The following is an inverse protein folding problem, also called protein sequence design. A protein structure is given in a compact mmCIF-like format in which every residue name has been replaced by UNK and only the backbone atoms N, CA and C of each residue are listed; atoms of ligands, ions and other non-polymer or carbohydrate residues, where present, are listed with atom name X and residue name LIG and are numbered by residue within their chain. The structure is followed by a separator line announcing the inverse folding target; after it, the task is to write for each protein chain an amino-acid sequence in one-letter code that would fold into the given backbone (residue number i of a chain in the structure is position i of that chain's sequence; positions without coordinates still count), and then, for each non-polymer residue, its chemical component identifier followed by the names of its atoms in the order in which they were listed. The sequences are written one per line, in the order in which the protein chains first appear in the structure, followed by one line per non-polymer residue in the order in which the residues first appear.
data_IF_681203313739
#
_entry.id   IF_681203313739
#
_cell.length_a   1.000
_cell.length_b   1.000
_cell.length_c   1.000
_cell.angle_alpha   90.00
_cell.angle_beta   90.00
_cell.angle_gamma   90.00
#
_symmetry.space_group_name_H-M   'P 1'
#
loop_
_entity.id
_entity.type
_entity.pdbx_description
1 polymer ?
#
# COMPACT_ATOMS: atom_id res chain seq x y z
N UNK A 1 14.57 2.75 -19.89
CA UNK A 1 14.09 3.30 -17.96
C UNK A 1 12.64 4.02 -18.61
N UNK A 2 11.59 3.38 -18.28
CA UNK A 2 9.67 4.66 -18.08
C UNK A 2 10.01 5.58 -17.76
N UNK A 3 10.00 6.59 -18.01
CA UNK A 3 9.97 8.06 -17.77
C UNK A 3 7.86 8.31 -17.99
N UNK A 4 7.72 8.94 -16.62
CA UNK A 4 6.10 9.16 -16.84
C UNK A 4 6.02 10.40 -16.47
N UNK A 5 4.71 10.93 -17.45
CA UNK A 5 3.97 11.70 -17.91
C UNK A 5 3.37 12.38 -16.57
N UNK A 6 3.98 13.34 -16.44
CA UNK A 6 3.13 14.25 -14.64
C UNK A 6 1.99 14.69 -15.44
N UNK A 7 1.77 15.64 -16.88
CA UNK A 7 0.91 16.15 -17.17
C UNK A 7 -0.69 15.25 -17.76
N UNK A 8 0.31 14.20 -17.94
CA UNK A 8 -1.26 12.86 -18.48
C UNK A 8 -1.34 12.52 -17.30
N UNK A 9 -0.88 11.82 -15.81
CA UNK A 9 -1.20 12.28 -14.61
C UNK A 9 -2.24 12.96 -13.97
N UNK A 10 -1.85 14.19 -13.85
CA UNK A 10 -2.51 14.92 -13.58
C UNK A 10 -4.24 15.10 -14.61
N UNK A 11 -3.62 15.00 -15.82
CA UNK A 11 -5.00 14.54 -16.69
C UNK A 11 -5.82 13.58 -15.99
N UNK A 12 -5.10 12.24 -15.71
CA UNK A 12 -6.13 11.18 -15.58
C UNK A 12 -6.73 11.33 -13.65
N UNK A 13 -6.24 11.85 -12.74
CA UNK A 13 -6.77 12.49 -11.53
C UNK A 13 -7.96 13.01 -11.65
N UNK A 14 -7.89 14.40 -13.20
CA UNK A 14 -8.64 14.79 -13.11
C UNK A 14 -10.17 14.05 -13.73
N UNK A 15 -9.84 12.97 -14.65
CA UNK A 15 -10.69 12.05 -15.18
C UNK A 15 -11.74 11.61 -14.12
N UNK A 16 -10.82 10.84 -13.17
CA UNK A 16 -11.40 10.55 -11.53
C UNK A 16 -12.21 10.77 -11.31
N UNK A 17 -11.79 12.19 -10.72
CA UNK A 17 -12.72 13.34 -10.35
C UNK A 17 -14.29 13.53 -10.93
N UNK A 18 -13.85 13.91 -12.15
CA UNK A 18 -15.13 14.06 -13.28
C UNK A 18 -16.06 12.60 -12.98
N UNK A 19 -15.28 11.41 -12.76
CA UNK A 19 -15.39 10.47 -13.08
C UNK A 19 -16.93 9.91 -11.39
N UNK A 20 -16.40 10.44 -10.49
CA UNK A 20 -16.82 10.10 -9.21
C UNK A 20 -18.41 11.31 -9.07
N UNK A 21 -17.56 12.51 -9.57
CA UNK A 21 -19.28 13.33 -9.80
C UNK A 21 -20.16 12.85 -10.50
N UNK A 22 -20.11 12.65 -11.71
CA UNK A 22 -20.80 11.76 -12.90
C UNK A 22 -21.73 10.81 -12.11
N UNK A 23 -21.21 9.18 -11.32
CA UNK A 23 -21.27 8.57 -10.54
C UNK A 23 -21.79 9.29 -9.59
N UNK A 24 -22.14 10.24 -8.67
CA UNK A 24 -22.88 10.78 -7.61
C UNK A 24 -24.32 10.97 -8.23
N UNK A 25 -24.33 11.87 -9.37
CA UNK A 25 -25.21 12.36 -9.89
C UNK A 25 -26.04 11.23 -10.75
N UNK A 26 -25.97 9.99 -10.77
CA UNK A 26 -26.40 8.92 -11.43
C UNK A 26 -27.06 7.89 -10.39
N UNK A 27 -28.25 6.83 -10.69
CA UNK A 27 -28.91 6.08 -9.70
C UNK A 27 -27.85 5.25 -9.32
N UNK A 28 -26.77 5.19 -10.01
CA UNK A 28 -25.52 3.94 -9.18
C UNK A 28 -25.56 3.74 -7.85
N UNK A 29 -25.22 3.55 -6.89
CA UNK A 29 -24.86 2.82 -5.75
C UNK A 29 -23.41 2.72 -5.59
N UNK A 30 -22.48 1.79 -6.31
CA UNK A 30 -21.55 1.68 -5.65
C UNK A 30 -20.84 1.74 -6.88
N UNK A 31 -19.16 2.57 -6.47
CA UNK A 31 -18.17 2.85 -7.51
C UNK A 31 -16.73 2.04 -7.14
N UNK A 32 -16.41 1.32 -7.89
CA UNK A 32 -15.12 0.50 -7.56
C UNK A 32 -14.11 2.18 -8.05
N UNK A 33 -12.98 2.47 -7.42
CA UNK A 33 -11.82 2.90 -7.52
C UNK A 33 -10.73 2.10 -7.37
N UNK A 34 -10.11 1.10 -8.82
CA UNK A 34 -8.88 0.79 -8.57
C UNK A 34 -7.92 1.70 -8.86
N UNK A 35 -6.35 1.91 -7.70
CA UNK A 35 -5.43 1.86 -7.66
C UNK A 35 -4.41 1.37 -7.59
N UNK A 36 -2.77 1.37 -7.27
CA UNK A 36 -1.63 1.09 -6.84
C UNK A 36 -1.75 1.75 -5.28
N UNK A 37 -1.05 0.90 -4.63
CA UNK A 37 -1.17 1.11 -3.56
C UNK A 37 -0.27 2.54 -3.21
N UNK A 38 -0.92 3.67 -2.10
CA UNK A 38 -0.08 4.24 -1.26
C UNK A 38 -0.55 5.82 -2.52
N UNK A 39 -1.60 5.67 -3.75
CA UNK A 39 -1.76 6.76 -4.00
C UNK A 39 -2.59 7.93 -3.13
N UNK A 40 -3.10 9.20 -3.38
CA UNK A 40 -3.03 9.95 -2.74
C UNK A 40 -4.88 10.04 -3.08
N UNK A 41 -5.63 10.11 -1.61
CA UNK A 41 -7.13 10.25 -1.55
C UNK A 41 -7.19 11.93 -1.99
N UNK A 42 -6.66 12.62 -2.73
CA UNK A 42 -7.27 14.01 -2.83
C UNK A 42 -8.54 14.36 -3.74
N UNK A 43 -8.75 13.41 -4.50
CA UNK A 43 -9.60 13.28 -5.44
C UNK A 43 -11.12 12.79 -4.73
N UNK A 44 -11.19 12.97 -3.45
CA UNK A 44 -12.25 12.70 -2.66
C UNK A 44 -12.88 13.77 -1.78
N UNK A 45 -12.09 14.99 -2.40
CA UNK A 45 -12.59 16.21 -1.60
C UNK A 45 -13.75 17.09 -2.02
N UNK A 46 -13.89 16.46 -3.44
CA UNK A 46 -14.60 17.12 -3.73
C UNK A 46 -16.12 16.49 -3.36
N UNK A 47 -16.16 15.51 -3.50
CA UNK A 47 -17.70 14.81 -3.56
C UNK A 47 -17.92 14.82 -1.95
N UNK A 48 -16.63 14.53 -0.95
CA UNK A 48 -16.70 14.86 0.42
C UNK A 48 -17.45 15.84 0.58
N UNK A 49 -17.24 17.21 0.25
CA UNK A 49 -17.87 18.47 0.18
C UNK A 49 -18.95 18.67 -0.03
N UNK A 50 -18.69 18.16 -0.93
CA UNK A 50 -20.62 18.08 -1.60
C UNK A 50 -21.54 17.63 -1.03
N UNK A 51 -21.20 15.89 -0.84
CA UNK A 51 -22.24 15.69 0.23
C UNK A 51 -22.78 16.57 1.92
N UNK A 52 -21.36 16.78 2.38
CA UNK A 52 -21.45 17.66 3.69
C UNK A 52 -22.39 18.90 3.45
N UNK A 53 -22.10 19.82 2.20
CA UNK A 53 -23.14 21.30 2.15
C UNK A 53 -24.45 20.73 1.98
N UNK A 54 -25.04 19.53 1.11
CA UNK A 54 -26.21 18.99 1.02
C UNK A 54 -26.54 18.42 2.26
N UNK A 55 -26.22 18.63 3.28
CA UNK A 55 -26.29 18.16 4.57
C UNK A 55 -26.38 16.25 4.53
N UNK A 56 -26.04 15.47 3.69
CA UNK A 56 -25.26 14.42 3.93
C UNK A 56 -24.17 13.91 4.26
N UNK A 57 -24.41 12.95 5.35
CA UNK A 57 -23.25 12.39 6.32
C UNK A 57 -22.39 11.15 5.80
N UNK A 58 -21.38 11.62 5.43
CA UNK A 58 -20.40 10.64 5.37
C UNK A 58 -19.51 10.64 6.27
N UNK A 59 -18.57 8.94 5.83
CA UNK A 59 -17.55 8.19 7.11
C UNK A 59 -16.59 7.61 5.59
N UNK A 60 -15.26 7.71 6.12
CA UNK A 60 -14.31 7.51 5.30
C UNK A 60 -13.61 6.76 6.37
N UNK A 61 -13.49 5.52 5.76
CA UNK A 61 -13.07 4.10 6.18
C UNK A 61 -11.78 4.25 6.26
N UNK A 62 -10.42 3.53 6.93
CA UNK A 62 -8.85 3.78 6.44
C UNK A 62 -8.32 2.87 7.82
N UNK A 63 -7.37 1.88 7.89
CA UNK A 63 -6.67 1.89 8.90
C UNK A 63 -5.07 2.39 8.88
N UNK A 64 -5.02 3.95 8.08
CA UNK A 64 -4.07 4.61 8.42
C UNK A 64 -3.62 5.08 9.61
N UNK A 65 -2.60 5.02 10.16
CA UNK A 65 -2.33 5.52 11.54
C UNK A 65 -2.90 6.80 11.86
N UNK A 66 -3.51 7.68 12.66
CA UNK A 66 -4.44 8.40 12.76
C UNK A 66 -4.27 9.68 12.91
N UNK A 67 -2.32 9.73 12.97
CA UNK A 67 -1.61 11.50 13.12
C UNK A 67 -1.79 11.54 11.73
N UNK A 68 -1.39 10.30 10.95
CA UNK A 68 -1.15 10.56 9.52
C UNK A 68 -1.90 10.38 7.96
N UNK A 69 -2.96 10.42 8.48
CA UNK A 69 -4.66 10.22 7.70
C UNK A 69 -4.31 11.30 6.18
N UNK A 70 -4.37 10.26 4.84
CA UNK A 70 -3.98 11.16 3.53
C UNK A 70 -5.01 12.15 3.59
N UNK A 71 -6.27 11.72 3.31
CA UNK A 71 -7.82 12.70 3.15
C UNK A 71 -7.67 13.67 4.09
N UNK A 72 -6.95 14.06 5.58
CA UNK A 72 -7.24 14.28 6.71
C UNK A 72 -5.96 15.74 5.71
N UNK A 73 -4.42 15.62 5.62
CA UNK A 73 -3.95 15.94 5.13
C UNK A 73 -4.28 16.86 3.91
N UNK A 74 -4.96 16.13 2.65
CA UNK A 74 -5.35 17.02 1.87
C UNK A 74 -6.62 17.81 2.23
N UNK A 75 -7.44 17.59 2.79
CA UNK A 75 -8.59 18.63 3.70
C UNK A 75 -8.15 19.78 3.82
N UNK A 76 -6.98 19.39 5.07
CA UNK A 76 -6.06 20.97 5.28
C UNK A 76 -5.25 21.41 4.52
N UNK A 77 -5.14 21.31 3.70
CA UNK A 77 -4.21 21.54 2.27
C UNK A 77 -4.82 22.38 1.22
N UNK A 78 -5.56 21.82 0.89
CA UNK A 78 -6.91 22.62 -0.07
C UNK A 78 -8.15 23.07 0.13
N UNK A 79 -8.34 22.97 1.25
CA UNK A 79 -9.69 23.68 1.57
C UNK A 79 -9.60 24.09 3.75
N UNK A 80 -10.78 24.78 4.00
CA UNK A 80 -10.58 25.39 5.06
C UNK A 80 -11.89 24.79 5.78
N UNK A 81 -12.21 23.57 5.54
CA UNK A 81 -13.20 22.83 5.87
C UNK A 81 -12.51 22.17 7.35
N UNK A 82 -13.38 22.35 8.38
CA UNK A 82 -12.83 21.65 10.16
C UNK A 82 -14.07 20.97 10.73
N UNK A 83 -15.19 20.63 10.18
CA UNK A 83 -16.27 19.78 10.80
C UNK A 83 -15.91 18.43 10.42
N UNK A 84 -14.95 17.78 10.39
CA UNK A 84 -14.63 16.57 10.55
C UNK A 84 -14.73 15.49 11.81
N UNK A 85 -14.52 14.71 12.57
CA UNK A 85 -13.68 13.73 13.42
C UNK A 85 -13.13 12.68 13.18
N UNK A 86 -12.38 12.73 13.86
CA UNK A 86 -11.47 10.73 14.23
C UNK A 86 -12.72 10.15 15.23
N UNK A 87 -12.75 9.10 14.69
CA UNK A 87 -13.71 8.48 16.02
C UNK A 87 -12.82 7.31 16.68
N UNK A 88 -12.69 7.85 17.96
CA UNK A 88 -11.17 6.80 18.59
C UNK A 88 -12.20 5.59 19.29
N UNK A 89 -13.46 6.06 19.62
CA UNK A 89 -14.27 5.22 20.20
C UNK A 89 -15.67 5.28 20.01
N UNK A 90 -16.61 3.95 19.36
CA UNK A 90 -17.88 3.84 18.69
C UNK A 90 -18.80 4.84 19.44
N UNK A 91 -18.85 5.16 21.00
CA UNK A 91 -19.70 5.75 21.62
C UNK A 91 -19.38 6.83 21.80
N UNK A 92 -18.70 7.59 21.45
CA UNK A 92 -18.81 9.14 21.16
C UNK A 92 -19.05 9.47 20.50
N UNK A 93 -20.76 9.87 20.18
CA UNK A 93 -21.55 10.51 19.50
C UNK A 93 -20.83 11.89 19.35
N UNK A 94 -20.53 11.77 17.94
CA UNK A 94 -19.91 13.79 17.64
C UNK A 94 -20.43 13.93 16.59
N UNK A 95 -21.47 14.87 16.17
CA UNK A 95 -22.49 15.65 15.92
C UNK A 95 -21.47 16.45 14.69
N UNK A 96 -21.13 15.43 13.67
CA UNK A 96 -20.41 16.45 12.49
C UNK A 96 -20.68 15.59 11.36
N UNK A 97 -21.21 15.89 10.02
CA UNK A 97 -21.52 15.34 8.78
C UNK A 97 -19.98 14.74 8.45
N UNK A 98 -18.56 14.77 8.81
CA UNK A 98 -18.01 14.25 7.74
C UNK A 98 -16.92 13.41 9.14
N UNK A 99 -16.63 11.90 8.68
CA UNK A 99 -16.56 11.35 9.89
C UNK A 99 -15.51 10.69 9.68
N UNK A 100 -14.16 9.53 10.30
CA UNK A 100 -13.37 9.28 9.81
C UNK A 100 -13.02 8.09 10.94
N UNK A 101 -13.13 6.70 10.41
CA UNK A 101 -12.93 5.57 11.33
C UNK A 101 -11.86 4.71 10.98
N UNK A 102 -11.33 3.69 12.00
CA UNK A 102 -11.28 2.82 11.56
C UNK A 102 -11.50 1.77 10.96
N UNK A 103 -11.32 0.43 10.51
CA UNK A 103 -11.95 -0.29 9.90
C UNK A 103 -12.57 -1.29 11.13
N UNK A 104 -11.62 -1.54 12.47
CA UNK A 104 -12.27 -2.25 13.43
C UNK A 104 -13.62 -1.02 14.23
N UNK A 105 -12.96 -0.01 14.53
CA UNK A 105 -14.09 0.82 15.47
C UNK A 105 -15.02 1.19 14.64
N UNK A 106 -15.44 1.09 13.00
CA UNK A 106 -16.59 1.58 12.06
C UNK A 106 -17.31 0.35 12.35
N UNK A 107 -16.97 -1.06 12.03
CA UNK A 107 -17.88 -2.22 12.38
C UNK A 107 -18.44 -2.21 13.87
N UNK A 108 -18.05 -1.31 14.83
CA UNK A 108 -19.37 -1.02 16.39
C UNK A 108 -19.88 -0.30 16.16
N UNK A 109 -20.05 0.91 15.22
CA UNK A 109 -20.79 1.84 14.73
C UNK A 109 -22.24 1.12 14.48
N UNK A 110 -23.95 2.13 15.10
CA UNK A 110 -24.87 1.72 14.95
C UNK A 110 -25.41 2.87 13.50
N UNK A 111 -24.58 3.77 13.23
CA UNK A 111 -25.25 5.35 12.56
C UNK A 111 -24.94 4.62 11.30
N UNK A 112 -25.55 4.91 10.53
CA UNK A 112 -25.89 4.76 8.83
C UNK A 112 -25.46 6.05 8.76
N UNK A 113 -24.53 5.51 7.16
CA UNK A 113 -24.21 7.13 6.08
C UNK A 113 -24.84 6.89 5.19
N UNK A 114 -24.85 8.32 4.08
CA UNK A 114 -25.28 8.38 2.97
C UNK A 114 -24.67 8.38 1.67
N UNK A 115 -23.07 8.33 2.03
CA UNK A 115 -21.75 8.21 1.62
C UNK A 115 -20.62 7.44 2.23
N UNK A 116 -20.51 6.27 2.02
CA UNK A 116 -19.33 5.31 2.86
C UNK A 116 -18.25 5.38 1.69
N UNK A 117 -16.77 5.85 2.18
CA UNK A 117 -15.83 5.71 1.29
C UNK A 117 -15.05 4.62 2.36
N UNK A 118 -14.55 3.57 2.02
CA UNK A 118 -13.68 2.69 2.23
C UNK A 118 -12.29 3.06 1.20
N UNK A 119 -11.41 3.16 1.59
CA UNK A 119 -10.11 3.29 1.52
C UNK A 119 -9.42 2.21 2.06
N UNK A 120 -8.73 1.22 1.24
CA UNK A 120 -8.14 0.36 1.49
C UNK A 120 -6.47 0.36 0.35
N UNK A 121 -6.40 1.59 -0.20
CA UNK A 121 -5.02 2.07 -0.46
C UNK A 121 -4.12 2.72 -0.03
N UNK A 122 -4.61 3.83 0.86
CA UNK A 122 -3.68 4.43 1.64
C UNK A 122 -2.94 4.15 2.89
N UNK A 123 -3.36 2.51 3.50
CA UNK A 123 -3.18 1.48 4.37
C UNK A 123 -3.14 0.01 4.13
N UNK A 124 -2.24 -0.35 4.36
CA UNK A 124 -1.90 -1.99 4.04
C UNK A 124 -3.69 -2.47 4.56
N UNK A 125 -3.77 -3.36 3.28
CA UNK A 125 -4.82 -4.14 3.16
C UNK A 125 -5.42 -5.31 4.11
N UNK A 126 -5.40 -5.51 5.11
CA UNK A 126 -5.52 -6.97 5.94
C UNK A 126 -7.13 -7.77 5.50
N UNK A 127 -7.46 -7.09 5.13
CA UNK A 127 -9.36 -7.60 5.06
C UNK A 127 -9.44 -8.27 3.85
N UNK A 128 -10.40 -9.41 3.89
CA UNK A 128 -11.03 -9.91 2.39
C UNK A 128 -12.23 -9.29 2.30
N UNK A 129 -12.19 -9.54 1.27
CA UNK A 129 -13.90 -8.93 0.17
C UNK A 129 -15.44 -9.11 1.21
N UNK A 130 -15.35 -10.26 1.78
CA UNK A 130 -16.49 -9.94 2.47
C UNK A 130 -16.53 -9.48 3.62
N UNK A 131 -15.44 -9.41 4.42
CA UNK A 131 -15.47 -8.22 5.48
C UNK A 131 -15.73 -7.43 4.90
N UNK A 132 -15.08 -6.73 4.21
CA UNK A 132 -15.15 -5.24 3.75
C UNK A 132 -16.82 -5.52 3.10
N UNK A 133 -17.59 -5.98 2.40
CA UNK A 133 -18.87 -6.06 1.94
C UNK A 133 -19.62 -5.98 3.40
N UNK A 134 -18.97 -6.67 3.80
CA UNK A 134 -20.34 -6.77 5.38
C UNK A 134 -20.21 -5.23 6.17
N UNK A 135 -18.64 -4.74 6.21
CA UNK A 135 -18.49 -3.93 7.33
C UNK A 135 -19.79 -2.22 6.08
N UNK A 136 -19.88 -2.34 4.87
CA UNK A 136 -20.27 -1.66 4.08
C UNK A 136 -21.76 -1.88 4.52
N UNK A 137 -22.10 -2.47 4.45
CA UNK A 137 -23.54 -3.22 4.32
C UNK A 137 -24.74 -2.70 5.45
N UNK A 138 -23.60 -2.52 6.61
CA UNK A 138 -23.70 -2.01 7.97
C UNK A 138 -24.21 -1.20 8.51
N UNK A 139 -23.55 -0.27 7.07
CA UNK A 139 -22.86 1.52 7.48
C UNK A 139 -24.10 2.03 6.41
N UNK A 140 -24.30 1.37 5.51
CA UNK A 140 -24.92 2.25 4.23
C UNK A 140 -26.70 2.48 4.90
N UNK A 141 -27.17 3.71 4.16
CA UNK A 141 -28.42 3.68 4.04
C UNK A 141 -28.96 2.99 2.58
N UNK A 142 -30.37 2.69 2.81
CA UNK A 142 -31.33 1.92 1.29
C UNK A 142 -30.42 2.39 0.25
N UNK A 143 -30.41 4.20 0.10
CA UNK A 143 -30.02 4.72 -0.82
C UNK A 143 -28.93 5.10 -0.77
N UNK A 144 -27.98 5.16 -0.06
CA UNK A 144 -26.72 5.71 0.42
C UNK A 144 -26.14 5.26 -0.92
N UNK A 145 -24.49 5.55 -0.86
CA UNK A 145 -23.94 5.49 -1.98
C UNK A 145 -22.45 5.18 -1.37
N UNK A 146 -21.69 4.52 -2.04
CA UNK A 146 -20.22 3.61 -1.66
C UNK A 146 -19.27 3.80 -2.56
N UNK A 147 -18.23 4.61 -2.43
CA UNK A 147 -17.00 4.43 -2.84
C UNK A 147 -16.18 3.30 -2.04
N UNK A 148 -15.72 2.13 -2.86
CA UNK A 148 -14.23 1.47 -2.62
C UNK A 148 -13.39 1.78 -3.31
N UNK A 149 -12.37 1.96 -2.47
CA UNK A 149 -10.66 2.64 -3.27
C UNK A 149 -9.83 1.22 -2.66
N UNK A 150 -9.59 0.47 -3.85
CA UNK A 150 -8.82 -0.61 -3.50
C UNK A 150 -8.06 -1.22 -4.62
N UNK A 151 -6.66 -1.94 -4.77
CA UNK A 151 -6.33 -2.75 -5.67
C UNK A 151 -6.61 -3.24 -6.87
N UNK A 152 -8.08 -4.05 -6.18
CA UNK A 152 -8.48 -4.61 -7.45
C UNK A 152 -10.47 -4.24 -7.08
N UNK A 153 -11.01 -4.52 -7.85
CA UNK A 153 -12.67 -4.87 -7.74
C UNK A 153 -13.27 -6.10 -6.33
N UNK A 154 -13.74 -4.78 -5.55
CA UNK A 154 -14.41 -5.99 -4.15
C UNK A 154 -15.89 -6.04 -4.86
N UNK A 155 -16.73 -5.75 -5.66
CA UNK A 155 -17.91 -5.73 -5.72
C UNK A 155 -18.14 -6.71 -7.08
N UNK A 156 -17.46 -6.13 -7.97
CA UNK A 156 -17.51 -7.56 -9.12
C UNK A 156 -18.39 -6.63 -10.42
N UNK A 157 -19.76 -6.17 -9.81
CA UNK A 157 -20.44 -5.72 -10.57
C UNK A 157 -21.20 -4.09 -10.82
N UNK A 158 -20.09 -3.32 -10.52
CA UNK A 158 -20.23 -1.77 -9.97
C UNK A 158 -19.58 -0.94 -11.12
N UNK A 159 -19.61 0.17 -11.54
CA UNK A 159 -18.79 1.24 -12.01
C UNK A 159 -17.42 1.00 -11.63
N UNK A 160 -15.96 0.97 -12.47
CA UNK A 160 -14.84 1.04 -12.25
C UNK A 160 -14.49 2.36 -12.94
N UNK A 161 -13.49 2.99 -11.64
CA UNK A 161 -12.83 3.74 -12.72
C UNK A 161 -11.17 3.22 -12.25
N UNK A 162 -10.19 3.37 -13.18
CA UNK A 162 -9.13 2.98 -12.86
C UNK A 162 -8.06 3.86 -12.89
N UNK A 163 -7.01 4.25 -12.12
CA UNK A 163 -6.17 4.82 -12.22
C UNK A 163 -4.07 3.93 -11.78
N UNK A 164 -4.37 3.49 -12.52
CA UNK A 164 -2.84 2.61 -12.83
C UNK A 164 -1.68 2.86 -12.53
N UNK A 165 -1.28 4.60 -12.10
CA UNK A 165 -0.02 4.81 -11.56
C UNK A 165 -0.39 5.86 -10.29
N UNK A 166 0.66 5.84 -10.15
CA UNK A 166 1.00 6.33 -8.68
C UNK A 166 1.80 7.84 -9.00
N UNK A 167 1.92 9.26 -8.53
CA UNK A 167 2.45 10.43 -8.58
C UNK A 167 3.88 9.99 -8.41
N UNK A 168 4.56 8.68 -7.90
CA UNK A 168 5.87 8.31 -8.34
C UNK A 168 6.25 7.53 -9.23
N UNK A 169 4.94 7.55 -10.56
CA UNK A 169 5.39 6.63 -11.32
C UNK A 169 4.73 5.28 -10.87
N UNK A 170 4.96 4.24 -12.37
CA UNK A 170 4.04 2.70 -12.46
C UNK A 170 5.07 2.33 -11.30
N UNK A 171 4.13 0.86 -10.98
CA UNK A 171 4.19 0.35 -9.70
C UNK A 171 5.36 -0.59 -9.95
N UNK A 172 6.39 -1.25 -9.34
CA UNK A 172 7.53 -2.05 -9.47
C UNK A 172 7.01 -3.68 -9.78
N UNK A 173 7.11 -4.45 -10.60
CA UNK A 173 6.86 -5.54 -11.04
C UNK A 173 7.63 -6.83 -10.26
N UNK A 174 6.92 -7.24 -9.10
CA UNK A 174 8.38 -8.54 -8.52
C UNK A 174 8.29 -9.32 -9.13
N UNK A 175 10.19 -9.52 -9.11
CA UNK A 175 11.02 -10.89 -9.35
C UNK A 175 10.26 -12.02 -8.59
N UNK A 176 10.36 -13.39 -9.10
CA UNK A 176 10.69 -14.40 -8.54
C UNK A 176 11.55 -14.99 -8.41
N UNK A 177 12.63 -15.38 -7.59
CA UNK A 177 14.07 -16.53 -7.07
C UNK A 177 13.39 -17.94 -7.07
N UNK A 178 13.13 -19.00 -7.54
CA UNK A 178 13.38 -19.69 -7.23
C UNK A 178 14.48 -20.65 -6.54
N UNK A 179 14.06 -21.68 -5.52
CA UNK A 179 15.86 -22.27 -4.49
C UNK A 179 15.76 -23.35 -4.04
N UNK A 180 16.62 -24.56 -4.35
CA UNK A 180 16.50 -25.32 -3.94
C UNK A 180 17.49 -25.20 -2.36
N UNK A 181 18.03 -23.87 -1.91
CA UNK A 181 19.13 -24.29 -0.86
C UNK A 181 17.91 -24.26 0.22
N UNK A 182 17.67 -24.79 1.65
CA UNK A 182 17.28 -24.52 2.94
C UNK A 182 17.78 -23.10 3.32
N UNK A 183 17.01 -22.19 3.26
CA UNK A 183 17.03 -20.52 3.16
C UNK A 183 16.79 -20.94 4.54
N UNK A 184 16.27 -21.19 5.48
CA UNK A 184 17.06 -21.99 7.35
C UNK A 184 18.04 -21.58 7.36
N UNK A 185 19.10 -22.31 6.41
CA UNK A 185 20.25 -22.69 7.01
C UNK A 185 21.89 -22.07 6.57
N UNK A 186 21.37 -21.04 5.03
CA UNK A 186 22.09 -21.09 3.81
C UNK A 186 21.69 -19.80 3.14
N UNK A 187 22.24 -18.63 2.49
CA UNK A 187 22.09 -17.80 1.71
C UNK A 187 21.98 -18.57 0.31
N UNK A 188 21.00 -18.43 -0.98
CA UNK A 188 20.95 -18.83 -2.20
C UNK A 188 22.27 -17.88 -3.08
N UNK A 189 22.73 -18.56 -3.46
CA UNK A 189 23.96 -18.17 -4.29
C UNK A 189 23.28 -16.34 -5.46
N UNK A 190 22.48 -16.54 -6.07
CA UNK A 190 21.64 -15.72 -6.49
C UNK A 190 21.33 -14.25 -5.71
N UNK A 191 20.91 -14.78 -4.16
CA UNK A 191 20.61 -13.35 -3.72
C UNK A 191 21.94 -12.87 -3.06
N UNK A 192 22.63 -13.30 -2.61
CA UNK A 192 24.44 -12.98 -2.56
C UNK A 192 25.23 -12.46 -3.66
N UNK A 193 24.88 -12.57 -4.73
CA UNK A 193 25.15 -11.64 -5.77
C UNK A 193 24.47 -10.79 -6.42
N UNK A 194 23.33 -10.68 -5.77
CA UNK A 194 22.20 -9.59 -5.99
C UNK A 194 22.87 -8.77 -4.81
N UNK A 195 22.78 -9.23 -3.71
CA UNK A 195 23.06 -8.28 -2.26
C UNK A 195 24.41 -7.53 -2.67
N UNK A 196 25.35 -7.97 -3.52
CA UNK A 196 26.81 -7.29 -3.62
C UNK A 196 26.39 -6.49 -4.70
N UNK A 197 25.19 -6.87 -6.00
CA UNK A 197 25.14 -5.70 -6.89
C UNK A 197 24.47 -4.45 -6.05
N UNK A 198 23.54 -4.93 -5.45
CA UNK A 198 22.41 -3.39 -4.96
C UNK A 198 23.18 -2.86 -4.38
N UNK A 199 24.11 -3.07 -3.33
CA UNK A 199 24.81 -2.10 -2.69
C UNK A 199 26.01 -1.60 -3.22
N UNK A 200 26.95 -1.88 -4.30
CA UNK A 200 27.58 -1.63 -4.69
C UNK A 200 26.92 -0.27 -5.89
N UNK A 201 25.71 -0.37 -6.23
CA UNK A 201 24.77 0.80 -6.60
C UNK A 201 24.39 2.11 -5.59
N UNK A 202 24.86 1.87 -4.20
CA UNK A 202 24.70 2.63 -3.41
C UNK A 202 23.13 2.50 -2.94
N UNK A 203 22.36 1.30 -2.92
CA UNK A 203 21.17 0.83 -2.75
C UNK A 203 21.43 0.53 -1.09
N UNK A 204 19.83 0.44 -0.34
CA UNK A 204 19.73 -0.49 0.42
C UNK A 204 18.96 -1.85 0.50
N UNK A 205 19.75 -2.68 1.15
CA UNK A 205 18.64 -3.75 1.19
C UNK A 205 17.93 -4.31 2.38
N UNK A 206 16.65 -4.39 2.34
CA UNK A 206 15.04 -4.92 3.30
C UNK A 206 14.72 -6.12 2.82
N UNK A 207 15.12 -7.01 3.66
CA UNK A 207 15.26 -8.79 3.50
C UNK A 207 14.06 -8.83 5.00
N UNK A 208 13.05 -9.26 4.30
CA UNK A 208 11.65 -9.48 4.96
C UNK A 208 11.81 -11.01 4.92
N UNK A 209 11.49 -11.48 6.52
CA UNK A 209 11.17 -12.89 6.52
C UNK A 209 9.87 -13.08 7.90
N UNK A 210 9.36 -14.27 7.37
CA UNK A 210 7.99 -14.39 8.14
C UNK A 210 7.51 -14.19 9.54
N UNK A 211 8.82 -14.58 10.55
CA UNK A 211 8.63 -14.65 11.92
C UNK A 211 10.31 -14.49 12.32
N UNK A 212 10.14 -14.33 13.84
CA UNK A 212 11.31 -13.89 14.43
C UNK A 212 12.24 -15.02 14.56
N UNK A 213 12.01 -16.31 14.35
CA UNK A 213 12.88 -17.39 14.17
C UNK A 213 13.87 -17.34 13.29
N UNK A 214 13.29 -17.42 12.04
CA UNK A 214 13.61 -16.65 10.78
C UNK A 214 14.32 -15.46 10.76
N UNK A 215 13.73 -14.57 11.22
CA UNK A 215 14.95 -13.27 11.51
C UNK A 215 16.59 -12.97 12.23
N UNK A 216 16.19 -14.54 12.79
CA UNK A 216 17.48 -14.73 14.07
C UNK A 216 18.45 -15.28 12.92
N UNK A 217 18.19 -16.59 12.22
CA UNK A 217 18.27 -17.82 11.01
C UNK A 217 19.28 -16.73 10.36
N UNK A 218 18.28 -15.92 9.09
CA UNK A 218 18.75 -15.29 8.42
C UNK A 218 19.81 -14.29 8.63
N UNK A 219 19.59 -13.36 9.50
CA UNK A 219 20.67 -12.62 10.13
C UNK A 219 22.15 -13.48 10.53
N UNK A 220 22.02 -14.26 10.98
CA UNK A 220 23.21 -15.28 11.17
C UNK A 220 24.11 -15.72 10.26
N UNK A 221 23.47 -15.61 8.73
CA UNK A 221 24.41 -16.39 7.92
C UNK A 221 24.65 -15.11 7.33
N UNK A 222 23.47 -14.35 6.78
CA UNK A 222 24.05 -12.79 5.96
C UNK A 222 24.88 -11.99 6.46
N UNK A 223 25.02 -12.09 8.07
CA UNK A 223 26.24 -11.53 8.72
C UNK A 223 27.79 -12.24 8.28
N UNK A 224 27.43 -13.27 8.38
CA UNK A 224 28.49 -14.69 8.04
C UNK A 224 29.28 -13.35 6.93
N UNK A 225 28.42 -13.76 5.65
CA UNK A 225 28.86 -14.08 4.60
C UNK A 225 29.12 -12.77 3.71
N UNK A 226 27.81 -11.51 4.16
CA UNK A 226 28.05 -10.25 3.63
C UNK A 226 28.68 -9.33 4.66
N UNK A 227 29.48 -9.65 5.64
CA UNK A 227 30.58 -8.66 6.79
C UNK A 227 31.07 -8.15 5.62
N UNK A 228 31.97 -8.84 4.85
CA UNK A 228 32.83 -7.99 3.92
C UNK A 228 32.00 -7.43 2.62
N UNK A 229 31.36 -7.12 2.54
CA UNK A 229 30.09 -6.81 1.31
C UNK A 229 29.26 -5.13 2.27
N UNK A 230 28.64 -5.25 3.65
CA UNK A 230 28.18 -4.47 3.64
C UNK A 230 28.56 -4.35 5.77
N UNK A 231 28.92 -3.39 6.28
CA UNK A 231 29.33 -3.20 7.52
C UNK A 231 27.73 -3.15 8.48
N UNK A 232 27.18 -2.41 8.22
CA UNK A 232 26.01 -2.39 8.61
C UNK A 232 24.76 -3.04 8.46
N UNK A 233 24.76 -4.80 8.87
CA UNK A 233 23.84 -5.42 9.01
C UNK A 233 23.46 -5.36 10.07
N UNK A 234 21.59 -4.96 10.50
CA UNK A 234 20.63 -5.17 11.11
C UNK A 234 19.66 -5.60 11.17
N UNK A 235 18.79 -6.34 12.43
CA UNK A 235 17.94 -7.26 12.16
C UNK A 235 17.13 -6.11 13.30
N UNK A 236 15.87 -6.41 13.05
CA UNK A 236 14.44 -5.42 13.61
C UNK A 236 13.25 -6.33 13.61
N UNK A 237 12.60 -6.62 15.30
CA UNK A 237 11.73 -7.50 15.34
C UNK A 237 10.64 -6.73 15.72
N UNK A 238 9.31 -7.18 15.20
CA UNK A 238 8.33 -5.76 15.52
C UNK A 238 8.21 -5.94 17.24
N UNK A 239 7.78 -7.22 17.81
CA UNK A 239 7.26 -7.48 19.02
C UNK A 239 8.48 -6.89 20.20
N UNK A 240 9.91 -7.35 19.90
CA UNK A 240 11.00 -6.75 20.84
C UNK A 240 11.57 -5.78 20.63
N UNK A 241 11.80 -5.37 19.38
CA UNK A 241 12.78 -3.94 19.21
C UNK A 241 12.08 -2.45 19.44
N UNK A 242 13.40 -1.72 19.81
CA UNK A 242 13.21 -0.16 20.33
C UNK A 242 13.10 0.06 18.77
N UNK A 243 12.64 1.42 18.20
CA UNK A 243 12.48 2.40 17.06
C UNK A 243 13.68 2.49 16.93
N UNK A 244 14.67 2.39 17.71
CA UNK A 244 16.40 3.12 18.01
C UNK A 244 17.17 2.32 16.50
N UNK A 245 16.95 0.83 16.82
CA UNK A 245 17.78 0.45 15.42
C UNK A 245 17.30 0.86 13.86
N UNK A 246 15.87 0.71 13.79
CA UNK A 246 15.66 1.32 12.87
C UNK A 246 15.56 3.09 11.88
N UNK A 247 15.95 3.52 13.16
CA UNK A 247 16.35 4.80 12.69
C UNK A 247 17.57 4.81 12.33
N UNK A 248 18.53 4.21 12.90
CA UNK A 248 19.92 4.10 12.64
C UNK A 248 20.11 3.33 11.09
N UNK A 249 19.24 2.37 10.44
CA UNK A 249 19.16 1.98 9.33
C UNK A 249 18.84 2.93 8.13
N UNK A 250 17.65 3.82 7.88
CA UNK A 250 17.45 5.08 7.70
C UNK A 250 18.30 5.49 7.41
N UNK A 251 19.29 6.21 8.29
CA UNK A 251 20.19 7.58 8.60
C UNK A 251 21.64 6.64 8.14
N UNK A 252 21.69 5.68 7.51
CA UNK A 252 23.27 4.66 6.95
C UNK A 252 22.99 4.37 5.50
N UNK A 253 24.05 5.12 4.64
CA UNK A 253 23.99 4.31 3.38
C UNK A 253 24.70 2.85 3.75
N UNK A 254 24.49 2.03 2.17
CA UNK A 254 24.85 0.52 2.33
C UNK A 254 24.85 0.15 3.72
N UNK A 255 23.37 -0.62 3.77
CA UNK A 255 22.91 -1.12 5.00
C UNK A 255 22.04 -2.30 4.26
N UNK A 256 21.89 -3.26 5.19
CA UNK A 256 21.36 -4.46 4.75
C UNK A 256 20.34 -4.66 6.33
N UNK A 257 18.98 -4.49 6.65
CA UNK A 257 17.84 -4.41 7.28
C UNK A 257 17.16 -6.17 7.15
N UNK A 258 17.63 -7.04 7.71
CA UNK A 258 16.55 -8.33 8.25
C UNK A 258 15.23 -7.73 9.03
N UNK A 259 14.31 -8.24 8.71
CA UNK A 259 13.09 -8.12 9.83
C UNK A 259 11.58 -8.95 9.40
N UNK A 260 10.95 -9.34 10.43
CA UNK A 260 9.66 -9.50 10.57
C UNK A 260 8.24 -8.48 10.43
N UNK A 261 8.40 -6.94 10.56
CA UNK A 261 7.47 -5.96 10.27
C UNK A 261 7.45 -5.87 9.36
N UNK A 262 6.38 -6.03 8.54
CA UNK A 262 5.93 -5.67 6.91
C UNK A 262 5.66 -4.27 7.26
N UNK A 263 4.62 -3.37 8.25
CA UNK A 263 4.42 -2.48 8.13
C UNK A 263 5.16 -1.16 8.56
N UNK A 264 6.93 -2.28 8.81
CA UNK A 264 7.70 -0.76 8.89
C UNK A 264 8.45 -0.58 7.83
N UNK A 265 8.66 -1.57 6.90
CA UNK A 265 9.02 -1.22 5.08
C UNK A 265 7.93 -0.97 4.54
N UNK A 266 6.91 -0.83 4.05
CA UNK A 266 6.20 0.57 3.28
C UNK A 266 6.14 1.40 3.95
N UNK A 267 6.49 2.28 5.27
CA UNK A 267 6.36 3.73 5.40
C UNK A 267 7.82 4.21 4.83
N UNK A 268 9.00 3.76 4.80
CA UNK A 268 10.52 4.58 4.74
C UNK A 268 11.35 3.66 3.70
N UNK A 269 10.90 2.48 2.79
CA UNK A 269 11.67 1.81 2.29
C UNK A 269 12.26 3.03 0.29
N UNK A 270 12.25 4.19 0.89
CA UNK A 270 13.41 4.89 -0.35
C UNK A 270 14.74 4.67 -0.63
N UNK A 271 14.89 4.75 -2.12
CA UNK A 271 16.14 4.09 -2.18
C UNK A 271 16.75 2.77 -1.79
N UNK A 272 15.28 1.69 -1.53
CA UNK A 272 15.49 0.42 -1.08
C UNK A 272 15.63 -0.48 -1.78
N UNK A 273 16.05 -1.77 -2.26
CA UNK A 273 15.42 -3.11 -2.76
C UNK A 273 14.95 -3.86 -1.45
N UNK A 274 13.47 -4.52 -1.80
CA UNK A 274 13.02 -5.33 -0.70
C UNK A 274 13.15 -6.81 -1.43
N UNK A 275 13.44 -7.66 -0.58
CA UNK A 275 13.76 -9.20 -0.81
C UNK A 275 12.31 -9.74 0.05
N UNK A 276 11.74 -10.90 -0.20
CA UNK A 276 11.21 -11.30 0.87
C UNK A 276 11.23 -12.99 0.63
N UNK A 277 11.99 -12.97 1.62
CA UNK A 277 12.27 -14.69 2.08
C UNK A 277 11.08 -15.32 2.22
N UNK A 278 11.36 -16.43 1.69
CA UNK A 278 10.36 -17.77 2.46
C UNK A 278 8.78 -17.17 1.37
N UNK A 279 9.14 -16.82 0.35
CA UNK A 279 7.68 -16.06 -0.42
C UNK A 279 6.55 -17.09 -0.56
N UNK A 280 7.17 -18.50 -0.32
CA UNK A 280 5.97 -19.26 -0.23
C UNK A 280 5.35 -19.63 0.84
N UNK A 281 5.40 -18.89 1.88
CA UNK A 281 4.81 -19.14 3.03
C UNK A 281 3.39 -18.22 3.12
N UNK A 282 2.94 -19.67 3.67
CA UNK A 282 1.38 -19.08 3.74
C UNK A 282 0.89 -17.98 4.23
N UNK A 283 1.25 -17.79 5.55
CA UNK A 283 0.99 -16.27 5.98
C UNK A 283 1.17 -14.77 4.84
N UNK A 284 1.98 -15.32 3.84
CA UNK A 284 2.19 -14.32 2.81
C UNK A 284 1.07 -13.85 1.46
N UNK A 285 0.29 -12.96 1.48
CA UNK A 285 -0.93 -13.28 0.47
C UNK A 285 -0.43 -12.01 -0.40
N UNK A 286 -1.22 -12.34 -1.66
CA UNK A 286 -0.43 -11.57 -2.73
C UNK A 286 -0.73 -9.77 -2.31
N UNK A 287 -1.56 -9.73 -1.86
CA UNK A 287 -1.75 -8.24 -0.81
C UNK A 287 -0.55 -7.66 -0.31
N UNK A 288 0.20 -8.83 0.14
CA UNK A 288 1.27 -8.51 0.76
C UNK A 288 2.67 -7.61 -0.11
N UNK A 289 2.82 -8.97 -1.01
CA UNK A 289 3.12 -8.43 -2.24
C UNK A 289 3.06 -7.21 -3.19
N UNK A 290 1.82 -6.78 -3.52
CA UNK A 290 1.15 -5.58 -4.39
C UNK A 290 1.52 -4.72 -3.25
N UNK A 291 1.32 -4.17 -2.06
CA UNK A 291 1.81 -3.36 -1.25
C UNK A 291 3.06 -3.21 -0.60
N UNK A 292 3.91 -3.82 -1.12
CA UNK A 292 5.29 -4.06 -0.80
C UNK A 292 5.96 -3.43 -2.49
N UNK A 293 5.60 -3.54 -3.45
CA UNK A 293 5.59 -2.97 -4.68
C UNK A 293 5.55 -1.59 -5.06
N UNK A 294 4.20 -1.25 -4.21
CA UNK A 294 3.60 0.31 -4.49
C UNK A 294 4.50 1.03 -3.16
N UNK A 295 5.16 0.30 -2.06
CA UNK A 295 5.73 0.84 -0.83
C UNK A 295 7.38 1.57 -1.36
N UNK A 296 7.67 0.90 -2.61
CA UNK A 296 9.33 1.27 -3.17
C UNK A 296 8.61 2.90 -3.91
N UNK A 297 9.23 3.78 -3.39
CA UNK A 297 9.55 5.24 -3.70
C UNK A 297 10.77 5.13 -4.70
N UNK A 298 10.43 6.38 -5.83
CA UNK A 298 11.94 6.40 -6.48
C UNK A 298 12.92 7.28 -5.71
N UNK A 299 14.40 7.00 -5.62
CA UNK A 299 15.54 7.39 -4.86
C UNK A 299 15.75 8.55 -5.41
N UNK A 300 16.86 9.73 -4.82
CA UNK A 300 17.40 10.66 -5.56
C UNK A 300 17.77 10.76 -6.85
N UNK A 301 18.31 9.50 -7.40
CA UNK A 301 18.74 9.28 -8.70
C UNK A 301 17.87 8.80 -9.56
N UNK A 302 16.43 8.67 -9.34
CA UNK A 302 15.47 8.46 -10.80
C UNK A 302 15.72 6.61 -10.36
N UNK A 303 16.49 5.77 -9.85
CA UNK A 303 16.47 4.72 -10.10
C UNK A 303 15.18 4.02 -8.97
N UNK A 304 14.75 3.18 -9.54
CA UNK A 304 13.53 2.58 -8.62
C UNK A 304 14.52 1.22 -8.10
N UNK A 305 13.81 1.03 -6.95
CA UNK A 305 14.31 0.02 -6.25
C UNK A 305 13.56 -1.81 -6.71
N UNK A 306 13.66 -2.49 -6.55
CA UNK A 306 13.26 -3.68 -7.26
C UNK A 306 12.66 -4.91 -5.32
N UNK A 307 11.38 -5.50 -6.04
CA UNK A 307 10.92 -6.08 -5.16
C UNK A 307 11.35 -7.82 -5.73
N UNK A 308 11.91 -8.28 -4.97
CA UNK A 308 12.19 -10.15 -5.30
C UNK A 308 11.76 -10.85 -4.23
N UNK A 309 11.06 -11.56 -4.38
CA UNK A 309 10.15 -13.09 -4.30
C UNK A 309 11.14 -14.27 -3.54
N UNK A 310 12.13 -14.83 -2.53
CA UNK A 310 12.87 -15.43 -2.60
C UNK A 310 11.78 -16.52 -1.86
N UNK A 311 11.49 -17.88 -2.93
CA UNK A 311 10.94 -18.79 -2.10
C UNK A 311 11.74 -20.42 -3.12
N UNK A 312 11.23 -21.41 -2.08
CA UNK A 312 11.66 -23.04 -2.36
C UNK A 312 10.79 -23.29 -3.93
N UNK A 313 9.06 -22.96 -3.56
CA UNK A 313 8.10 -23.37 -4.26
C UNK A 313 7.77 -22.12 -5.25
N UNK A 314 6.76 -21.97 -6.46
CA UNK A 314 5.65 -20.97 -6.75
C UNK A 314 4.26 -21.16 -6.54
N UNK A 315 3.79 -19.88 -5.96
CA UNK A 315 2.43 -20.04 -5.50
C UNK A 315 1.43 -18.93 -5.96
N UNK A 316 0.69 -19.22 -6.00
CA UNK A 316 -0.61 -18.57 -6.25
C UNK A 316 -0.63 -16.89 -5.84
N UNK A 317 -0.31 -16.94 -4.96
CA UNK A 317 -0.39 -15.48 -4.22
C UNK A 317 1.06 -14.96 -5.33
N UNK A 318 1.63 -15.52 -5.59
CA UNK A 318 3.33 -14.88 -6.01
C UNK A 318 2.81 -14.48 -7.69
N UNK A 319 2.43 -15.28 -8.11
CA UNK A 319 1.72 -15.17 -9.38
C UNK A 319 0.54 -14.29 -9.56
N UNK A 320 -0.17 -14.11 -8.63
CA UNK A 320 -1.25 -13.49 -8.76
C UNK A 320 -0.64 -11.48 -8.78
N UNK A 321 0.20 -11.64 -7.82
CA UNK A 321 0.66 -10.22 -6.85
C UNK A 321 1.18 -9.72 -8.54
N UNK A 322 2.22 -10.61 -9.16
CA UNK A 322 2.99 -10.40 -10.14
C UNK A 322 1.45 -9.96 -11.59
N UNK A 323 0.42 -10.75 -11.82
CA UNK A 323 -0.38 -10.21 -12.38
C UNK A 323 -1.53 -8.97 -12.49
N UNK A 324 -1.71 -8.72 -10.99
CA UNK A 324 -2.24 -7.38 -10.19
C UNK A 324 -1.33 -6.27 -10.70
N UNK A 325 0.56 -6.24 -10.76
CA UNK A 325 1.47 -5.31 -10.85
C UNK A 325 1.64 -4.79 -12.55
N UNK A 326 1.85 -6.27 -12.97
CA UNK A 326 2.21 -6.32 -14.67
C UNK A 326 0.65 -5.73 -15.07
N UNK A 327 -0.65 -5.76 -14.87
CA UNK A 327 -1.80 -5.35 -15.10
C UNK A 327 -1.74 -3.75 -14.92
N UNK A 328 -1.34 -3.14 -13.94
CA UNK A 328 -1.23 -1.69 -13.74
C UNK A 328 -0.23 -0.91 -14.99
N UNK A 329 0.95 -1.64 -15.03
CA UNK A 329 1.69 -1.24 -15.84
C UNK A 329 1.29 -1.24 -17.59
N UNK A 330 0.46 -2.42 -17.84
CA UNK A 330 0.36 -2.20 -19.14
C UNK A 330 -0.89 -1.19 -19.24
N UNK A 331 -2.27 -1.08 -18.51
CA UNK A 331 -2.98 -0.13 -18.69
C UNK A 331 -2.69 1.20 -18.33
N UNK A 332 -1.54 1.49 -17.70
CA UNK A 332 -1.03 2.68 -18.10
C UNK A 332 -0.35 2.85 -18.78
N UNK A 333 0.80 1.83 -19.75
CA UNK A 333 1.34 2.64 -21.17
C UNK A 333 0.18 2.94 -21.82
N UNK A 334 -1.23 1.73 -21.84
CA UNK A 334 -2.10 2.14 -23.06
C UNK A 334 -3.01 2.91 -22.58
N UNK A 335 -3.37 3.82 -21.84
CA UNK A 335 -3.73 4.81 -21.65
C UNK A 335 -2.82 6.16 -21.71
N UNK A 336 -1.32 6.17 -22.30
CA UNK A 336 -0.18 7.11 -22.24
C UNK A 336 0.28 7.69 -21.41
N UNK A 337 -0.28 7.16 -20.31
CA UNK A 337 0.68 7.56 -18.92
C UNK A 337 1.99 7.85 -19.42
N UNK A 338 2.67 6.33 -19.63
CA UNK A 338 4.04 6.19 -19.41
C UNK A 338 4.33 6.68 -20.87
N UNK A 339 6.02 7.31 -21.28
CA UNK A 339 6.77 7.80 -22.31
C UNK A 339 7.28 6.77 -22.71
N UNK A 340 7.59 6.55 -23.78
CA UNK A 340 8.15 5.53 -24.76
C UNK A 340 9.90 5.98 -24.90
#
# INVERSE_FOLDING_TARGET
MLLWNKMNFITKVKEIERGIVRWDSSGEQFLSIISVPYNSSSFFIDIIMNCVRQNRNVIYITDEEPNNIDIIKNIKKYTDFRDYAYIKKPENNVNCLFEISSFHNALKLKKKFQLVIYDDINSFSVYDRYEIINLIDRLIYKNGKVIVYSIENIFGNGRELFLPISKEGPIVEPRTILTRFDMNKDIPFVVYDYLKWSLSEGRKAIIYVPDEFKVANVYSYIHNYCKNLCKNIIYFIEEESGRKSMNKFFQVKDSILITDSFRQIIANAKNSDIMVYFADNADLSYKKFVYLCGSIKRGEMNVKGEVIMVANLETEDMEQARNITRNFNREAWDMGLLKS
#
